data_IF_255522545888
#
_entry.id   IF_255522545888
#
_cell.length_a   1.000
_cell.length_b   1.000
_cell.length_c   1.000
_cell.angle_alpha   90.00
_cell.angle_beta   90.00
_cell.angle_gamma   90.00
#
_symmetry.space_group_name_H-M   'P 1'
#
loop_
_entity.id
_entity.type
_entity.pdbx_description
1 polymer ?
#
# COMPACT_ATOMS: atom_id res chain seq x y z
N UNK A 1 -34.15 -16.52 -20.01
CA UNK A 1 -33.86 -15.67 -18.98
C UNK A 1 -33.96 -16.06 -17.73
N UNK A 2 -33.83 -17.84 -17.49
CA UNK A 2 -33.47 -17.84 -16.30
C UNK A 2 -32.06 -18.02 -16.13
N UNK A 3 -30.93 -18.35 -17.15
CA UNK A 3 -29.49 -18.79 -16.37
C UNK A 3 -28.64 -17.33 -15.87
N UNK A 4 -29.49 -16.04 -17.21
CA UNK A 4 -28.52 -14.68 -16.72
C UNK A 4 -28.44 -14.12 -15.07
N UNK A 5 -29.64 -14.77 -14.17
CA UNK A 5 -30.09 -14.25 -12.81
C UNK A 5 -29.65 -15.40 -11.67
N UNK A 6 -29.12 -16.72 -12.49
CA UNK A 6 -28.24 -17.51 -11.40
C UNK A 6 -27.11 -17.32 -11.79
N UNK A 7 -26.00 -16.79 -12.48
CA UNK A 7 -25.08 -16.10 -12.43
C UNK A 7 -25.03 -14.88 -12.05
N UNK A 8 -25.91 -14.38 -11.96
CA UNK A 8 -25.82 -12.76 -11.05
C UNK A 8 -26.11 -13.18 -9.71
N UNK A 9 -26.56 -13.93 -9.07
CA UNK A 9 -26.70 -14.42 -7.59
C UNK A 9 -25.04 -14.95 -6.92
N UNK A 10 -23.93 -15.78 -8.05
CA UNK A 10 -23.13 -16.50 -7.44
C UNK A 10 -22.40 -14.79 -7.67
N UNK A 11 -22.22 -14.33 -8.82
CA UNK A 11 -21.42 -13.05 -8.46
C UNK A 11 -20.94 -12.15 -7.10
N UNK A 12 -22.95 -12.39 -7.10
CA UNK A 12 -22.73 -10.96 -5.57
C UNK A 12 -21.79 -11.44 -4.41
N UNK A 13 -22.18 -13.45 -4.52
CA UNK A 13 -21.92 -13.70 -3.57
C UNK A 13 -20.52 -13.90 -3.29
N UNK A 14 -19.79 -14.51 -4.56
CA UNK A 14 -18.09 -14.25 -4.24
C UNK A 14 -17.46 -12.94 -4.37
N UNK A 15 -18.22 -11.72 -4.67
CA UNK A 15 -17.56 -10.59 -4.01
C UNK A 15 -17.95 -10.32 -2.70
N UNK A 16 -19.16 -10.67 -2.48
CA UNK A 16 -19.14 -10.81 -0.77
C UNK A 16 -18.14 -11.63 0.23
N UNK A 17 -17.64 -12.92 -0.68
CA UNK A 17 -17.03 -13.53 0.12
C UNK A 17 -15.19 -13.13 0.24
N UNK A 18 -14.92 -12.50 -1.05
CA UNK A 18 -13.92 -11.68 -1.32
C UNK A 18 -13.70 -10.67 -0.23
N UNK A 19 -14.20 -9.61 -0.23
CA UNK A 19 -14.56 -8.95 1.13
C UNK A 19 -14.24 -9.31 2.36
N UNK A 20 -15.03 -10.62 2.45
CA UNK A 20 -15.51 -11.15 4.18
C UNK A 20 -13.97 -11.33 4.23
N UNK A 21 -13.63 -12.37 3.62
CA UNK A 21 -12.09 -13.15 4.16
C UNK A 21 -11.14 -11.96 4.19
N UNK A 22 -10.84 -10.56 3.43
CA UNK A 22 -10.12 -9.68 3.41
C UNK A 22 -10.37 -8.88 5.31
N UNK A 23 -11.77 -8.79 5.56
CA UNK A 23 -11.94 -8.32 6.98
C UNK A 23 -11.27 -9.53 7.95
N UNK A 24 -11.17 -11.13 7.82
CA UNK A 24 -10.91 -11.80 8.36
C UNK A 24 -9.61 -11.93 9.11
N UNK A 25 -8.51 -11.29 8.05
CA UNK A 25 -7.27 -10.93 7.91
C UNK A 25 -6.93 -9.74 9.01
N UNK A 26 -7.87 -9.03 9.44
CA UNK A 26 -7.73 -7.72 10.42
C UNK A 26 -6.53 -6.70 9.92
N UNK A 27 -6.17 -6.60 8.77
CA UNK A 27 -5.25 -5.43 8.17
C UNK A 27 -6.05 -3.87 8.70
N UNK A 28 -7.20 -3.84 9.09
CA UNK A 28 -7.58 -2.90 9.72
C UNK A 28 -7.01 -2.21 10.48
N UNK A 29 -6.05 -3.10 11.49
CA UNK A 29 -5.08 -2.81 12.45
C UNK A 29 -4.14 -2.11 11.92
N UNK A 30 -3.60 -1.83 10.97
CA UNK A 30 -2.35 -1.91 10.35
C UNK A 30 -2.62 0.38 10.25
N UNK A 31 -1.61 1.07 11.30
CA UNK A 31 -2.30 2.59 11.60
C UNK A 31 -1.74 3.11 10.37
N UNK A 32 -0.71 2.69 9.93
CA UNK A 32 -0.13 3.62 8.63
C UNK A 32 -1.45 3.24 6.88
N UNK A 33 -2.20 4.44 6.78
CA UNK A 33 -3.27 3.98 5.77
C UNK A 33 -2.74 3.43 4.47
N UNK A 34 -1.40 4.20 3.94
CA UNK A 34 -1.03 3.53 2.91
C UNK A 34 -0.23 2.28 2.87
N UNK A 35 0.31 1.81 3.95
CA UNK A 35 0.07 0.39 4.25
C UNK A 35 -0.61 -0.76 4.12
N UNK A 36 -1.63 -0.15 5.00
CA UNK A 36 -3.26 -1.14 5.32
C UNK A 36 -3.69 -1.26 3.60
N UNK A 37 -3.60 -0.10 3.17
CA UNK A 37 -4.08 0.14 1.70
C UNK A 37 -3.49 -0.83 0.84
N UNK A 38 -1.80 -0.72 0.84
CA UNK A 38 -1.16 -1.67 -0.16
C UNK A 38 -1.12 -3.27 0.51
N UNK A 39 -1.72 -3.64 1.90
CA UNK A 39 -1.71 -5.04 2.28
C UNK A 39 -3.11 -5.22 1.86
N UNK A 40 -4.15 -4.61 1.58
CA UNK A 40 -5.68 -5.09 1.07
C UNK A 40 -5.88 -4.77 -0.32
N UNK A 41 -5.08 -4.63 -1.04
CA UNK A 41 -4.92 -4.46 -2.34
C UNK A 41 -3.71 -5.85 -2.71
N UNK A 42 -2.75 -5.72 -2.00
CA UNK A 42 -1.93 -6.97 -1.81
C UNK A 42 -2.72 -8.21 -1.97
N UNK A 43 -3.54 -8.35 -0.73
CA UNK A 43 -4.59 -9.29 -0.66
C UNK A 43 -5.50 -9.88 -1.58
N UNK A 44 -6.02 -8.81 -2.18
CA UNK A 44 -7.11 -8.96 -3.29
C UNK A 44 -5.90 -9.25 -4.39
N UNK A 45 -4.54 -8.71 -5.08
CA UNK A 45 -3.75 -9.13 -6.06
C UNK A 45 -3.54 -11.11 -5.70
N UNK A 46 -3.34 -11.28 -4.51
CA UNK A 46 -3.11 -12.45 -3.99
C UNK A 46 -4.17 -13.94 -4.18
N UNK A 47 -5.40 -13.32 -4.18
CA UNK A 47 -6.56 -14.07 -4.10
C UNK A 47 -6.96 -14.15 -5.80
N UNK A 48 -6.15 -13.13 -6.44
CA UNK A 48 -6.79 -13.02 -8.08
C UNK A 48 -5.98 -13.49 -8.57
N UNK A 49 -4.23 -14.36 -7.84
CA UNK A 49 -3.31 -14.81 -8.76
C UNK A 49 -2.89 -13.39 -9.48
N UNK A 50 -2.99 -12.36 -9.81
CA UNK A 50 -2.82 -11.17 -10.52
C UNK A 50 -1.16 -10.84 -9.73
N UNK A 51 -0.45 -11.40 -8.82
CA UNK A 51 1.01 -11.10 -8.61
C UNK A 51 1.70 -12.12 -9.51
N UNK A 52 1.28 -12.71 -10.29
CA UNK A 52 2.21 -13.66 -10.86
C UNK A 52 2.34 -13.11 -12.03
N UNK A 53 1.36 -12.11 -12.56
CA UNK A 53 0.70 -11.72 -14.25
C UNK A 53 2.28 -10.36 -14.15
N UNK A 54 2.74 -10.62 -15.31
CA UNK A 54 4.21 -8.87 -14.85
C UNK A 54 3.12 -8.42 -16.18
N UNK A 55 3.35 -7.09 -15.90
CA UNK A 55 3.30 -5.92 -17.04
C UNK A 55 3.14 -6.21 -18.34
N UNK A 56 4.59 -7.32 -18.65
CA UNK A 56 4.56 -8.15 -20.16
C UNK A 56 3.27 -8.59 -20.74
N UNK A 57 2.54 -9.35 -19.43
CA UNK A 57 2.16 -10.48 -19.88
C UNK A 57 0.83 -9.86 -19.96
N UNK A 58 0.24 -8.78 -19.04
CA UNK A 58 -1.22 -7.61 -19.48
C UNK A 58 -1.28 -6.88 -20.33
N UNK A 59 0.29 -5.98 -21.16
CA UNK A 59 0.61 -5.35 -22.62
C UNK A 59 0.20 -6.46 -23.62
N UNK A 60 0.49 -7.62 -23.69
CA UNK A 60 0.45 -8.58 -24.44
C UNK A 60 -1.15 -9.20 -24.88
N UNK A 61 -1.87 -9.71 -23.57
CA UNK A 61 -3.30 -9.62 -23.09
C UNK A 61 -3.70 -8.92 -24.27
N UNK A 62 -3.72 -7.58 -23.51
CA UNK A 62 -4.41 -5.93 -23.67
C UNK A 62 -4.27 -5.99 -25.80
N UNK A 63 -2.84 -6.41 -26.27
CA UNK A 63 -2.58 -6.48 -27.50
C UNK A 63 -3.53 -7.20 -28.34
N UNK A 64 -4.07 -8.62 -27.92
CA UNK A 64 -4.32 -9.71 -28.64
C UNK A 64 -6.09 -9.35 -28.40
N UNK A 65 -6.57 -8.72 -27.55
CA UNK A 65 -7.99 -8.13 -27.32
C UNK A 65 -8.44 -6.57 -28.45
N UNK A 66 -7.22 -6.70 -28.76
CA UNK A 66 -7.07 -4.92 -29.76
C UNK A 66 -7.24 -3.94 -29.14
N UNK A 67 -7.26 -4.07 -27.65
CA UNK A 67 -7.30 -2.55 -26.60
C UNK A 67 -6.00 -1.39 -27.13
N UNK A 68 -4.83 -1.94 -27.62
CA UNK A 68 -3.86 -0.95 -27.78
C UNK A 68 -4.48 -0.29 -28.93
N UNK A 69 -5.49 -0.29 -29.93
CA UNK A 69 -5.26 0.69 -30.75
C UNK A 69 -6.96 1.28 -30.49
N UNK A 70 -7.62 1.17 -29.42
CA UNK A 70 -8.88 1.86 -29.09
C UNK A 70 -8.64 3.25 -28.06
N UNK A 71 -9.16 4.11 -28.45
CA UNK A 71 -9.56 4.98 -28.09
C UNK A 71 -9.88 4.88 -26.36
N UNK A 72 -8.81 5.35 -25.46
CA UNK A 72 -9.09 5.29 -24.36
C UNK A 72 -10.25 4.98 -23.46
N UNK A 73 -11.04 6.21 -24.41
CA UNK A 73 -12.30 6.36 -23.49
C UNK A 73 -13.53 5.56 -24.20
N UNK A 74 -13.41 4.64 -25.01
CA UNK A 74 -13.91 3.44 -25.26
C UNK A 74 -14.64 2.42 -24.06
N UNK A 75 -16.27 2.25 -23.35
CA UNK A 75 -16.42 1.29 -22.76
C UNK A 75 -16.04 -0.09 -22.83
N UNK A 76 -15.81 -1.24 -22.17
CA UNK A 76 -15.76 -2.27 -22.34
C UNK A 76 -17.32 -3.13 -21.67
N UNK A 77 -18.33 -3.33 -22.32
CA UNK A 77 -18.96 -4.60 -21.78
C UNK A 77 -18.12 -5.51 -20.78
N UNK A 78 -18.67 -6.35 -19.47
CA UNK A 78 -18.07 -7.57 -18.99
C UNK A 78 -17.77 -8.38 -19.83
N UNK A 79 -18.96 -8.76 -20.76
CA UNK A 79 -18.03 -10.24 -21.86
C UNK A 79 -16.81 -10.14 -22.12
N UNK A 80 -16.40 -8.49 -23.02
CA UNK A 80 -15.37 -8.25 -23.41
C UNK A 80 -14.10 -7.54 -22.38
N UNK A 81 -14.45 -7.78 -21.33
CA UNK A 81 -13.39 -7.46 -20.22
C UNK A 81 -13.27 -8.93 -19.61
N UNK A 82 -13.93 -9.72 -19.59
CA UNK A 82 -13.61 -11.22 -19.40
C UNK A 82 -12.97 -12.09 -20.46
N UNK A 83 -13.29 -11.75 -21.53
CA UNK A 83 -12.05 -12.09 -22.72
C UNK A 83 -10.85 -11.90 -22.55
N UNK A 84 -10.63 -10.21 -22.22
CA UNK A 84 -8.66 -9.80 -21.74
C UNK A 84 -8.76 -10.56 -20.45
N UNK A 85 -9.63 -11.07 -19.45
CA UNK A 85 -8.85 -11.38 -18.47
C UNK A 85 -8.92 -12.80 -18.59
N UNK A 86 -9.50 -13.79 -19.40
CA UNK A 86 -9.46 -15.00 -19.81
C UNK A 86 -7.74 -15.10 -20.60
N UNK A 87 -7.60 -13.89 -21.60
CA UNK A 87 -6.62 -13.65 -22.22
C UNK A 87 -4.89 -13.90 -21.14
N UNK A 88 -5.00 -12.91 -20.29
CA UNK A 88 -4.12 -13.17 -19.27
C UNK A 88 -4.08 -14.74 -18.32
N UNK A 89 -5.17 -15.11 -17.90
CA UNK A 89 -4.78 -16.04 -17.16
C UNK A 89 -5.02 -17.31 -17.36
N UNK A 90 -5.54 -17.73 -19.00
CA UNK A 90 -4.98 -18.87 -19.76
C UNK A 90 -3.70 -18.81 -20.34
N UNK A 91 -3.25 -17.58 -20.53
CA UNK A 91 -1.50 -17.82 -21.29
C UNK A 91 -0.81 -17.86 -19.90
N UNK A 92 -0.82 -17.30 -18.37
CA UNK A 92 0.10 -17.34 -17.24
C UNK A 92 -0.25 -18.95 -17.09
N UNK A 93 -1.54 -19.68 -17.12
CA UNK A 93 -1.60 -21.12 -17.04
C UNK A 93 -0.37 -22.03 -17.48
N UNK A 94 -0.28 -21.93 -19.01
CA UNK A 94 0.46 -22.66 -20.00
C UNK A 94 1.42 -22.71 -19.77
N UNK A 95 2.16 -21.39 -18.95
CA UNK A 95 3.65 -21.06 -18.69
C UNK A 95 4.09 -21.87 -17.23
N UNK A 96 2.82 -22.07 -16.43
CA UNK A 96 2.98 -22.49 -14.85
C UNK A 96 3.56 -23.95 -15.29
N UNK A 97 4.45 -24.33 -14.29
CA UNK A 97 4.66 -25.63 -14.28
C UNK A 97 3.51 -26.86 -13.54
N UNK A 98 3.13 -27.97 -14.10
CA UNK A 98 1.88 -28.46 -13.91
C UNK A 98 1.71 -28.79 -12.34
N UNK A 99 2.51 -28.81 -11.71
CA UNK A 99 2.23 -28.43 -10.17
C UNK A 99 1.70 -27.18 -9.57
N UNK A 100 2.55 -26.18 -10.03
CA UNK A 100 1.40 -24.76 -9.75
C UNK A 100 0.89 -23.97 -10.36
N UNK A 101 -0.30 -24.92 -11.36
CA UNK A 101 -2.00 -24.85 -12.07
C UNK A 101 -1.94 -23.44 -11.01
N UNK A 102 -3.03 -22.95 -11.81
CA UNK A 102 -4.39 -22.30 -10.79
C UNK A 102 -5.08 -22.41 -11.04
N UNK A 103 -6.68 -22.05 -10.57
CA UNK A 103 -8.06 -21.87 -10.76
C UNK A 103 -8.09 -20.86 -11.97
N UNK A 104 -7.61 -21.09 -13.12
CA UNK A 104 -8.29 -19.91 -13.92
C UNK A 104 -9.76 -19.40 -13.62
N UNK A 105 -10.49 -20.06 -13.83
CA UNK A 105 -12.04 -19.46 -14.13
C UNK A 105 -12.11 -18.62 -12.75
N UNK A 106 -11.97 -19.40 -11.65
CA UNK A 106 -12.11 -18.80 -10.44
C UNK A 106 -10.95 -17.19 -10.14
N UNK A 107 -10.06 -17.03 -10.78
CA UNK A 107 -9.39 -16.20 -10.70
C UNK A 107 -9.91 -15.04 -11.95
N UNK A 108 -10.30 -15.52 -12.98
CA UNK A 108 -11.49 -14.07 -13.90
C UNK A 108 -12.74 -13.95 -13.68
N UNK A 109 -13.27 -14.52 -12.54
CA UNK A 109 -14.26 -14.00 -12.16
C UNK A 109 -13.93 -13.42 -10.78
N UNK A 110 -13.06 -13.71 -9.57
CA UNK A 110 -13.04 -12.34 -8.42
C UNK A 110 -12.23 -11.79 -9.41
N UNK A 111 -11.47 -11.32 -10.46
CA UNK A 111 -10.82 -9.88 -10.82
C UNK A 111 -11.78 -9.78 -11.23
N UNK A 112 -12.87 -10.10 -12.04
CA UNK A 112 -14.14 -9.02 -13.27
C UNK A 112 -14.84 -8.31 -11.87
N UNK A 113 -15.35 -9.20 -10.79
CA UNK A 113 -15.58 -8.59 -9.65
C UNK A 113 -15.28 -7.22 -9.22
N UNK A 114 -13.78 -7.83 -8.74
CA UNK A 114 -13.34 -6.57 -8.27
C UNK A 114 -13.24 -5.41 -9.36
N UNK A 115 -12.84 -5.33 -10.36
CA UNK A 115 -12.86 -4.27 -11.15
C UNK A 115 -14.06 -3.61 -11.48
N UNK A 116 -15.04 -4.49 -11.47
CA UNK A 116 -16.72 -3.98 -11.25
C UNK A 116 -17.08 -3.00 -10.01
N UNK A 117 -16.54 -4.08 -9.36
CA UNK A 117 -16.77 -2.94 -7.63
C UNK A 117 -16.07 -1.85 -8.06
N UNK A 118 -14.98 -1.23 -8.22
CA UNK A 118 -14.09 -0.69 -7.99
C UNK A 118 -14.37 0.48 -9.48
N UNK A 119 -14.75 0.25 -10.67
CA UNK A 119 -14.76 1.31 -11.89
C UNK A 119 -16.33 1.35 -12.37
N UNK A 120 -17.59 0.58 -12.28
CA UNK A 120 -18.88 0.51 -12.67
C UNK A 120 -19.88 -0.17 -11.24
N UNK A 121 -19.67 1.81 -10.36
CA UNK A 121 -20.34 1.71 -9.01
C UNK A 121 -21.82 1.18 -9.32
N UNK A 122 -22.33 1.62 -10.41
CA UNK A 122 -23.61 2.22 -10.61
C UNK A 122 -24.24 1.23 -11.18
N UNK A 123 -23.48 0.19 -12.12
CA UNK A 123 -24.06 -1.48 -12.42
C UNK A 123 -24.64 -1.48 -13.66
N UNK A 124 -23.78 -0.76 -14.17
CA UNK A 124 -24.28 -0.43 -15.98
C UNK A 124 -23.31 -1.89 -16.75
N UNK A 125 -22.63 -2.41 -16.36
CA UNK A 125 -21.40 -3.28 -16.61
C UNK A 125 -20.15 -2.64 -17.67
N UNK A 126 -20.30 -1.71 -17.52
CA UNK A 126 -19.33 -1.14 -18.46
C UNK A 126 -17.97 -0.73 -17.90
N UNK A 127 -16.57 -0.56 -18.20
CA UNK A 127 -15.39 -0.02 -17.72
C UNK A 127 -14.64 0.77 -18.83
N UNK A 128 -13.82 1.82 -18.93
CA UNK A 128 -13.59 2.55 -19.84
C UNK A 128 -11.76 1.48 -20.03
N UNK A 129 -11.88 1.59 -21.53
CA UNK A 129 -10.42 1.02 -21.36
C UNK A 129 -9.28 1.56 -21.34
N UNK A 130 -9.41 2.75 -21.12
CA UNK A 130 -8.02 3.27 -19.98
C UNK A 130 -8.17 3.18 -18.65
N UNK A 131 -10.13 2.67 -18.07
CA UNK A 131 -9.51 2.31 -16.64
C UNK A 131 -8.85 1.01 -16.30
N UNK A 132 -9.18 -0.08 -17.27
CA UNK A 132 -8.90 -1.24 -17.65
C UNK A 132 -7.76 -1.32 -17.65
N UNK A 133 -6.71 -0.88 -18.42
CA UNK A 133 -5.80 -0.74 -18.50
C UNK A 133 -4.93 -0.17 -17.82
N UNK A 134 -5.27 0.96 -16.48
CA UNK A 134 -4.77 1.57 -15.65
C UNK A 134 -4.97 0.56 -14.39
N UNK A 135 -5.38 0.01 -14.30
CA UNK A 135 -6.19 -1.31 -13.12
C UNK A 135 -5.29 -2.25 -13.20
N UNK A 136 -5.21 -2.95 -14.08
CA UNK A 136 -4.07 -3.96 -14.19
C UNK A 136 -2.66 -3.52 -14.40
N UNK A 137 -2.44 -2.59 -14.97
CA UNK A 137 -0.82 -2.32 -14.64
C UNK A 137 -0.60 -1.85 -13.35
N UNK A 138 -1.55 -1.43 -12.60
CA UNK A 138 -1.45 -1.02 -11.38
C UNK A 138 -1.14 -1.92 -10.14
N UNK A 139 -2.05 -3.00 -10.50
CA UNK A 139 -2.16 -4.45 -9.41
C UNK A 139 -1.71 -5.46 -10.34
N UNK A 140 -0.98 -5.52 -11.45
CA UNK A 140 0.04 -6.66 -11.82
C UNK A 140 1.13 -6.70 -10.86
N UNK A 141 1.64 -7.75 -10.83
CA UNK A 141 3.02 -8.27 -10.58
C UNK A 141 4.37 -7.67 -10.96
N UNK A 142 5.62 -7.82 -10.61
CA UNK A 142 6.88 -7.29 -11.06
C UNK A 142 7.31 -5.84 -10.81
N UNK A 143 8.23 -5.60 -11.57
CA UNK A 143 9.36 -4.50 -11.22
C UNK A 143 8.41 -2.96 -11.28
N UNK A 144 8.27 -2.27 -10.27
CA UNK A 144 7.75 -0.75 -9.90
C UNK A 144 8.01 0.08 -10.85
N UNK A 145 8.77 -0.04 -11.47
CA UNK A 145 9.68 0.89 -12.83
C UNK A 145 9.44 0.79 -14.07
N UNK A 146 8.80 -0.58 -14.10
CA UNK A 146 8.23 -1.13 -15.82
C UNK A 146 6.85 -0.89 -15.67
N UNK A 147 6.22 -0.87 -14.65
CA UNK A 147 4.76 -0.36 -14.49
C UNK A 147 4.62 1.04 -14.86
N UNK A 148 5.26 1.70 -13.83
CA UNK A 148 5.41 3.02 -14.12
C UNK A 148 5.72 3.56 -15.50
N UNK A 149 6.74 2.72 -16.24
CA UNK A 149 7.52 3.08 -17.75
C UNK A 149 5.72 3.37 -18.48
N UNK A 150 5.15 1.87 -17.93
CA UNK A 150 3.96 1.89 -19.19
C UNK A 150 2.97 3.13 -18.54
N UNK A 151 2.68 3.06 -17.44
CA UNK A 151 1.58 4.04 -17.20
C UNK A 151 2.03 5.70 -17.50
N UNK A 152 3.27 5.65 -17.48
CA UNK A 152 3.66 6.99 -17.91
C UNK A 152 3.44 6.87 -19.71
N UNK A 153 3.85 5.54 -20.63
CA UNK A 153 3.83 6.10 -22.10
C UNK A 153 1.92 6.40 -22.38
N UNK A 154 0.98 5.72 -21.38
CA UNK A 154 -0.62 6.06 -21.57
C UNK A 154 -0.61 7.30 -21.62
N UNK A 155 -0.16 7.82 -20.40
CA UNK A 155 -0.47 9.92 -20.01
C UNK A 155 0.75 10.48 -20.67
N UNK A 156 1.48 10.17 -21.85
CA UNK A 156 2.23 10.96 -22.19
C UNK A 156 2.34 10.69 -23.62
N UNK A 157 2.34 12.25 -24.24
CA UNK A 157 2.18 12.15 -25.64
C UNK A 157 3.14 11.58 -26.51
N UNK A 158 3.28 11.79 -28.09
CA UNK A 158 4.24 11.01 -29.31
C UNK A 158 5.73 11.56 -28.93
N UNK A 159 5.85 12.50 -28.35
CA UNK A 159 6.79 13.24 -27.67
C UNK A 159 7.60 13.03 -26.70
N UNK A 160 6.95 11.95 -26.01
CA UNK A 160 7.19 11.67 -24.58
C UNK A 160 6.97 12.40 -23.35
N UNK A 161 6.14 13.37 -23.65
CA UNK A 161 5.78 14.60 -22.15
C UNK A 161 4.71 14.25 -22.08
N UNK A 162 4.42 14.34 -20.63
CA UNK A 162 3.42 13.95 -19.71
C UNK A 162 2.46 14.99 -20.08
N UNK A 163 1.26 14.43 -20.49
CA UNK A 163 -0.04 15.02 -20.97
C UNK A 163 -1.25 15.76 -19.49
N UNK A 164 -1.68 16.71 -19.45
CA UNK A 164 -2.26 17.42 -17.71
C UNK A 164 -3.61 16.07 -18.05
N UNK A 165 -4.14 16.48 -18.85
CA UNK A 165 -5.12 15.52 -18.70
C UNK A 165 -5.18 14.44 -19.05
N UNK A 166 -4.16 14.02 -19.44
CA UNK A 166 -4.20 11.93 -19.38
C UNK A 166 -3.56 11.72 -17.87
N UNK A 167 -2.75 13.12 -17.22
CA UNK A 167 -2.20 12.46 -15.75
C UNK A 167 -3.75 12.04 -14.96
N UNK A 168 -4.40 13.80 -15.44
CA UNK A 168 -5.77 14.16 -14.42
C UNK A 168 -6.76 12.60 -14.11
N UNK A 169 -6.78 12.46 -15.29
CA UNK A 169 -7.17 11.29 -15.28
C UNK A 169 -6.84 9.61 -15.12
N UNK A 170 -5.80 9.65 -15.14
CA UNK A 170 -4.94 8.66 -14.28
C UNK A 170 -5.33 8.87 -12.83
N UNK A 171 -5.21 9.90 -12.47
CA UNK A 171 -4.90 10.03 -10.81
C UNK A 171 -6.45 9.38 -10.23
N UNK A 172 -7.54 10.09 -10.97
CA UNK A 172 -9.26 9.83 -10.91
C UNK A 172 -9.35 8.61 -11.18
N UNK A 173 -8.99 7.76 -11.92
CA UNK A 173 -8.87 6.04 -12.55
C UNK A 173 -8.19 4.92 -11.07
N UNK A 174 -6.76 5.23 -10.49
CA UNK A 174 -6.19 4.98 -10.12
C UNK A 174 -6.95 5.04 -8.53
N UNK A 175 -7.16 6.07 -8.09
CA UNK A 175 -7.86 5.96 -6.73
C UNK A 175 -8.78 5.66 -6.79
N UNK A 176 -10.01 5.25 -7.66
CA UNK A 176 -11.10 4.29 -7.75
C UNK A 176 -10.44 2.46 -6.42
N UNK A 177 -8.73 2.47 -6.74
CA UNK A 177 -8.72 0.86 -6.51
C UNK A 177 -8.84 0.92 -5.16
N UNK A 178 -7.78 2.04 -4.09
CA UNK A 178 -7.98 1.98 -3.00
C UNK A 178 -9.68 2.72 -2.10
N UNK A 179 -10.20 2.72 -2.85
CA UNK A 179 -12.08 3.26 -2.32
C UNK A 179 -12.83 1.98 -2.58
N UNK A 180 -12.53 1.23 -3.57
CA UNK A 180 -12.67 -0.47 -3.63
C UNK A 180 -13.06 -0.99 -2.16
N UNK A 181 -11.69 -1.04 -1.72
CA UNK A 181 -10.75 -1.95 -1.05
C UNK A 181 -11.27 -1.08 0.36
N UNK A 182 -12.07 0.34 0.54
CA UNK A 182 -12.66 0.93 1.77
C UNK A 182 -11.70 1.80 2.13
N UNK A 183 -10.45 2.47 1.38
CA UNK A 183 -9.73 3.26 2.24
C UNK A 183 -9.59 4.38 1.08
N UNK A 184 -10.72 4.99 0.57
CA UNK A 184 -11.17 6.25 -0.18
C UNK A 184 -10.72 7.39 0.16
N UNK A 185 -10.85 7.70 2.05
CA UNK A 185 -11.00 8.85 2.51
C UNK A 185 -9.32 9.36 2.89
N UNK A 186 -8.29 8.31 2.86
CA UNK A 186 -6.81 7.78 3.24
C UNK A 186 -6.36 8.71 1.72
N UNK A 187 -6.94 8.55 0.47
CA UNK A 187 -6.04 9.49 -0.62
C UNK A 187 -7.34 10.67 -0.93
N UNK A 188 -7.00 11.54 -0.45
CA UNK A 188 -7.65 12.55 -1.33
C UNK A 188 -7.24 12.86 -3.00
N UNK A 189 -8.17 13.87 -3.43
CA UNK A 189 -7.93 14.25 -4.78
C UNK A 189 -8.37 15.53 -4.76
N UNK A 190 -7.48 16.36 -5.16
CA UNK A 190 -7.90 17.40 -5.86
C UNK A 190 -7.30 17.84 -7.00
N UNK A 191 -7.84 18.68 -7.59
CA UNK A 191 -7.27 19.23 -9.19
C UNK A 191 -6.09 20.00 -9.06
N UNK A 192 -5.99 20.49 -8.04
CA UNK A 192 -4.45 21.21 -7.49
C UNK A 192 -3.62 20.26 -7.40
N UNK A 193 -3.56 19.09 -6.90
CA UNK A 193 -2.99 17.41 -6.85
C UNK A 193 -2.67 17.75 -7.78
N UNK A 194 -3.18 17.44 -8.65
CA UNK A 194 -2.13 17.01 -10.44
C UNK A 194 -1.46 18.23 -10.97
N UNK A 195 -2.02 19.46 -10.50
CA UNK A 195 -1.75 20.22 -10.97
C UNK A 195 -0.21 20.75 -10.76
N UNK A 196 0.07 20.75 -9.47
CA UNK A 196 1.31 20.65 -8.49
C UNK A 196 2.94 19.96 -8.80
N UNK A 197 2.72 18.92 -10.00
CA UNK A 197 3.15 17.85 -10.36
C UNK A 197 4.10 18.68 -12.22
N UNK A 198 2.77 19.25 -12.41
CA UNK A 198 3.02 20.30 -13.74
C UNK A 198 4.03 21.66 -13.55
N UNK A 199 3.89 22.17 -12.07
CA UNK A 199 4.14 23.47 -11.98
C UNK A 199 5.57 23.53 -11.94
N UNK A 200 6.70 22.45 -11.36
CA UNK A 200 7.75 22.81 -11.10
C UNK A 200 8.75 22.46 -12.38
N UNK A 201 7.82 22.60 -13.81
CA UNK A 201 8.59 22.81 -15.10
C UNK A 201 8.71 23.86 -15.42
N UNK A 202 8.92 25.59 -14.62
CA UNK A 202 8.83 26.75 -15.40
C UNK A 202 10.55 26.94 -14.85
N UNK A 203 11.31 27.11 -16.54
CA UNK A 203 12.63 27.68 -16.12
C UNK A 203 12.15 28.91 -15.35
N UNK A 204 13.56 29.08 -14.34
CA UNK A 204 13.74 30.22 -13.48
C UNK A 204 14.45 31.25 -13.76
N UNK A 205 13.10 32.48 -14.63
CA UNK A 205 13.32 33.68 -14.67
C UNK A 205 12.75 34.24 -13.93
N UNK A 206 13.07 35.07 -12.71
CA UNK A 206 12.43 36.14 -11.82
C UNK A 206 11.43 35.86 -11.17
N UNK A 207 11.42 35.19 -10.51
CA UNK A 207 9.66 34.92 -9.57
C UNK A 207 10.49 35.31 -7.90
N UNK A 208 9.80 36.25 -7.93
CA UNK A 208 10.04 36.79 -6.01
C UNK A 208 8.93 35.62 -5.92
N UNK A 209 9.59 34.94 -4.91
CA UNK A 209 8.63 33.82 -4.53
C UNK A 209 7.46 33.88 -3.78
N UNK A 210 6.49 33.28 -4.37
CA UNK A 210 5.86 32.58 -3.26
C UNK A 210 5.34 30.94 -2.98
N UNK A 211 5.03 30.22 -1.93
CA UNK A 211 5.05 28.94 -1.58
C UNK A 211 5.93 27.78 -1.51
N UNK A 212 6.95 28.11 -1.57
CA UNK A 212 7.65 26.56 -1.34
C UNK A 212 7.44 26.50 0.85
N UNK A 213 6.64 27.66 1.24
CA UNK A 213 6.24 27.68 2.87
C UNK A 213 5.76 26.23 3.23
N UNK A 214 4.66 26.17 2.15
CA UNK A 214 3.97 24.62 3.08
C UNK A 214 4.57 23.86 3.25
N UNK A 215 4.99 23.07 2.36
CA UNK A 215 5.65 21.74 2.43
C UNK A 215 6.74 21.78 3.40
N UNK A 216 7.67 22.57 3.44
CA UNK A 216 9.28 22.51 4.42
C UNK A 216 8.55 22.98 6.03
N UNK A 217 7.31 23.85 6.11
CA UNK A 217 6.42 23.65 7.04
C UNK A 217 5.92 22.89 7.82
N UNK A 218 5.25 21.93 6.68
CA UNK A 218 4.61 20.46 7.14
C UNK A 218 5.44 19.77 7.48
N UNK A 219 6.61 19.61 6.83
CA UNK A 219 7.93 18.78 7.26
C UNK A 219 8.78 19.34 8.48
N UNK A 220 8.34 20.37 8.76
CA UNK A 220 9.32 21.20 10.10
C UNK A 220 8.36 20.99 11.11
N UNK A 221 6.94 20.94 10.99
CA UNK A 221 5.62 20.96 11.91
C UNK A 221 5.94 19.49 12.51
N UNK A 222 5.96 18.49 11.26
CA UNK A 222 6.39 17.16 11.42
C UNK A 222 7.22 16.90 12.48
N UNK A 223 8.57 17.30 12.14
CA UNK A 223 9.72 17.51 12.95
C UNK A 223 9.78 17.67 14.31
N UNK A 224 9.18 19.25 14.40
CA UNK A 224 8.82 19.43 16.34
C UNK A 224 7.64 19.12 16.50
N UNK A 225 6.74 18.02 16.46
CA UNK A 225 5.75 17.54 16.58
C UNK A 225 6.33 16.23 17.21
N UNK A 226 7.73 15.22 16.32
CA UNK A 226 8.10 14.34 16.73
C UNK A 226 9.01 14.85 18.22
N UNK A 227 9.53 16.06 18.05
CA UNK A 227 10.75 16.20 18.84
C UNK A 227 9.85 16.73 20.21
N UNK A 228 9.00 17.66 20.29
CA UNK A 228 7.77 17.20 21.11
C UNK A 228 7.37 16.21 21.80
N UNK A 229 6.73 14.89 21.43
CA UNK A 229 6.40 14.16 21.81
C UNK A 229 7.14 13.22 22.46
N UNK A 230 8.61 13.12 21.78
CA UNK A 230 10.15 12.59 22.47
C UNK A 230 10.13 13.15 23.93
N UNK A 231 10.39 14.35 23.82
CA UNK A 231 10.04 14.99 25.21
C UNK A 231 9.36 14.73 26.12
N UNK A 232 8.02 14.88 25.58
CA UNK A 232 6.60 14.63 26.35
C UNK A 232 6.83 12.74 26.88
N UNK A 233 7.80 12.03 25.96
CA UNK A 233 7.80 10.82 26.98
C UNK A 233 8.94 10.47 27.38
N UNK A 234 9.74 11.42 27.38
CA UNK A 234 11.17 11.25 28.04
C UNK A 234 10.87 11.54 29.78
N UNK A 235 9.94 13.03 29.64
CA UNK A 235 9.11 13.05 31.16
C UNK A 235 7.92 12.10 31.60
N UNK A 236 7.50 11.77 31.00
CA UNK A 236 5.85 10.92 31.57
C UNK A 236 7.18 9.40 32.28
N UNK A 237 8.31 8.41 31.12
CA UNK A 237 8.96 8.06 31.57
C UNK A 237 9.56 8.18 32.99
N UNK A 238 10.52 9.62 33.08
CA UNK A 238 10.49 9.94 34.50
C UNK A 238 9.66 10.16 35.56
N UNK A 239 8.60 10.41 35.79
CA UNK A 239 7.07 10.83 36.49
C UNK A 239 7.43 9.36 36.22
N UNK A 240 6.87 8.11 35.88
CA UNK A 240 6.56 7.24 36.23
C UNK A 240 7.97 6.59 36.81
N UNK A 241 9.44 6.94 36.85
CA UNK A 241 10.29 6.33 37.70
C UNK A 241 10.10 6.88 39.04
N UNK A 242 9.75 8.07 38.99
CA UNK A 242 9.80 8.88 40.13
C UNK A 242 8.55 8.48 41.12
N UNK A 243 7.30 7.88 40.81
CA UNK A 243 6.38 7.49 41.27
C UNK A 243 6.44 5.87 41.59
N UNK A 244 7.27 4.97 40.44
CA UNK A 244 7.92 3.53 41.46
C UNK A 244 8.41 4.04 42.33
N UNK A 245 9.24 4.84 42.42
CA UNK A 245 10.32 4.99 43.91
C UNK A 245 9.74 5.55 44.70
N UNK A 246 8.38 6.57 44.78
CA UNK A 246 7.63 6.62 45.89
C UNK A 246 7.04 5.46 46.53
N UNK A 247 6.17 4.97 44.86
CA UNK A 247 5.22 3.77 45.47
C UNK A 247 6.41 2.80 46.49
N UNK A 248 7.10 2.58 46.20
CA UNK A 248 7.93 1.59 46.87
C UNK A 248 8.68 1.81 48.05
N UNK A 249 9.18 3.33 48.17
CA UNK A 249 9.13 3.96 49.81
C UNK A 249 8.02 3.70 50.82
N UNK A 250 6.68 4.13 49.73
CA UNK A 250 5.36 4.20 50.60
C UNK A 250 4.73 3.04 50.99
N UNK A 251 5.10 1.68 50.14
CA UNK A 251 4.98 0.26 50.33
C UNK A 251 6.06 -0.27 51.36
N UNK A 252 6.95 0.44 51.83
CA UNK A 252 7.86 -0.64 52.89
C UNK A 252 7.02 -1.19 53.80
N UNK A 253 7.14 -2.18 54.50
CA UNK A 253 6.65 -2.88 55.77
C UNK A 253 7.05 -2.13 56.43
N UNK A 254 5.46 -1.74 58.02
CA UNK A 254 6.41 -1.41 58.99
C UNK A 254 6.45 -2.36 60.14
N UNK A 255 7.61 -2.38 60.77
CA UNK A 255 8.04 -3.55 61.75
C UNK A 255 6.65 -4.18 62.02
N UNK A 256 5.33 -3.96 62.99
CA UNK A 256 4.59 -4.48 63.19
C UNK A 256 3.44 -4.61 62.20
N UNK A 257 3.23 -4.75 60.82
CA UNK A 257 2.96 -5.14 59.76
C UNK A 257 3.80 -6.77 59.17
N UNK A 258 5.15 -6.29 59.36
CA UNK A 258 5.93 -7.70 58.97
C UNK A 258 5.98 -8.65 59.82
N UNK A 259 5.44 -8.69 61.01
CA UNK A 259 5.09 -10.00 61.92
C UNK A 259 4.02 -10.52 61.99
N UNK A 260 2.62 -9.84 61.28
CA UNK A 260 1.52 -10.35 60.59
C UNK A 260 1.33 -11.03 59.81
N UNK A 261 2.16 -11.50 58.57
CA UNK A 261 1.74 -11.76 57.10
C UNK A 261 3.05 -12.39 56.65
N UNK A 262 4.32 -12.93 57.08
CA UNK A 262 5.70 -13.45 56.39
C UNK A 262 5.68 -13.90 55.41
N UNK A 263 4.54 -14.77 54.66
CA UNK A 263 4.51 -15.50 53.55
C UNK A 263 4.13 -14.22 52.81
N UNK A 264 2.83 -13.21 52.53
CA UNK A 264 2.86 -12.60 51.35
C UNK A 264 3.60 -11.27 51.19
N UNK A 265 4.72 -11.06 52.48
CA UNK A 265 5.94 -10.37 52.45
C UNK A 265 7.00 -10.98 51.20
N UNK A 266 7.31 -12.22 51.11
CA UNK A 266 7.82 -13.13 50.64
C UNK A 266 7.64 -13.21 49.07
N UNK A 267 6.22 -13.62 48.87
CA UNK A 267 5.84 -13.20 47.44
C UNK A 267 5.44 -11.71 46.60
N UNK A 268 5.86 -10.93 47.82
CA UNK A 268 5.90 -9.26 47.00
C UNK A 268 7.11 -9.02 46.53
N UNK A 269 7.78 -9.82 47.46
CA UNK A 269 9.44 -9.55 47.29
C UNK A 269 9.93 -10.36 45.78
N UNK A 270 9.22 -10.98 45.69
CA UNK A 270 9.93 -12.24 44.75
C UNK A 270 8.77 -11.69 42.73
N UNK A 271 7.88 -11.07 43.38
CA UNK A 271 6.97 -9.78 42.32
C UNK A 271 7.82 -8.70 41.64
N UNK A 272 8.37 -8.43 42.40
CA UNK A 272 9.18 -7.29 42.73
C UNK A 272 10.76 -7.74 41.58
N UNK A 273 10.97 -8.49 41.87
CA UNK A 273 12.41 -9.00 41.61
C UNK A 273 12.22 -9.17 40.04
N UNK A 274 10.76 -10.25 39.98
CA UNK A 274 10.49 -10.40 38.81
C UNK A 274 10.07 -9.36 37.83
N UNK A 275 9.55 -8.62 38.61
CA UNK A 275 9.17 -7.50 37.53
C UNK A 275 10.40 -6.33 37.11
N UNK A 276 11.39 -6.66 38.14
CA UNK A 276 12.53 -5.59 37.66
C UNK A 276 13.26 -6.09 36.69
N UNK A 277 13.57 -8.00 36.50
CA UNK A 277 13.96 -8.50 35.80
C UNK A 277 12.76 -8.31 34.24
N UNK A 278 11.72 -8.09 34.03
CA UNK A 278 11.22 -8.00 32.83
C UNK A 278 10.93 -6.84 32.47
N UNK A 279 11.51 -5.55 33.09
CA UNK A 279 11.72 -4.63 32.87
C UNK A 279 13.31 -4.38 32.11
N UNK A 280 14.23 -4.62 32.55
CA UNK A 280 15.38 -4.77 32.20
C UNK A 280 15.36 -5.70 30.97
N UNK A 281 15.00 -6.81 30.51
CA UNK A 281 14.67 -7.62 29.36
C UNK A 281 13.93 -6.40 28.60
N UNK A 282 12.90 -5.70 28.91
CA UNK A 282 12.16 -4.65 28.05
C UNK A 282 13.15 -3.93 27.17
N UNK A 283 14.26 -2.76 28.15
CA UNK A 283 14.99 -2.23 27.90
C UNK A 283 15.56 -3.00 27.02
N UNK A 284 16.68 -4.05 27.15
CA UNK A 284 17.66 -4.42 26.65
C UNK A 284 16.89 -4.76 24.82
N UNK A 285 14.81 -5.20 25.11
CA UNK A 285 14.77 -5.62 23.46
C UNK A 285 14.40 -3.89 22.67
N UNK A 286 14.29 -2.99 23.62
CA UNK A 286 14.23 -1.56 22.68
C UNK A 286 15.23 -1.29 22.28
N UNK A 287 16.81 -1.41 22.90
CA UNK A 287 18.08 -1.35 22.72
C UNK A 287 18.36 -1.95 21.35
N UNK A 288 18.09 -3.51 21.44
CA UNK A 288 18.55 -4.18 20.36
C UNK A 288 17.68 -3.77 18.90
N UNK A 289 16.56 -3.30 18.93
CA UNK A 289 15.55 -2.56 18.21
C UNK A 289 16.02 -1.07 17.62
N UNK A 290 16.94 -0.49 18.54
CA UNK A 290 17.28 0.72 17.81
C UNK A 290 18.72 0.44 16.99
N UNK A 291 19.50 -0.98 17.64
CA UNK A 291 20.67 -1.04 16.70
C UNK A 291 20.05 -1.66 15.46
N UNK A 292 18.89 -2.69 15.49
CA UNK A 292 19.14 -3.00 14.15
C UNK A 292 18.09 -2.01 13.31
N UNK A 293 17.53 -0.69 13.69
CA UNK A 293 16.72 0.17 12.76
C UNK A 293 18.47 1.01 12.06
N UNK A 294 19.41 1.34 13.01
CA UNK A 294 20.59 2.05 12.60
C UNK A 294 21.43 0.97 11.60
N UNK A 295 21.27 -0.06 11.71
CA UNK A 295 21.92 -1.46 10.31
C UNK A 295 21.29 -0.99 9.42
N UNK A 296 19.61 -1.12 9.60
CA UNK A 296 18.55 -1.00 8.23
C UNK A 296 19.04 0.33 7.04
N UNK A 297 19.07 1.51 7.96
CA UNK A 297 19.65 2.56 7.77
C UNK A 297 20.42 2.99 6.94
N UNK A 298 21.51 2.19 7.70
CA UNK A 298 22.62 1.69 6.82
C UNK A 298 23.00 0.69 5.77
N UNK A 299 22.18 -0.21 5.77
CA UNK A 299 22.12 -1.17 4.32
C UNK A 299 21.96 -0.46 3.31
N UNK A 300 20.56 0.40 3.87
CA UNK A 300 20.05 0.98 2.51
C UNK A 300 20.43 2.28 2.19
N UNK A 301 21.40 2.90 3.06
CA UNK A 301 22.17 4.00 2.54
C UNK A 301 23.08 3.44 1.50
N UNK A 302 23.84 2.32 1.67
CA UNK A 302 24.64 1.14 0.77
C UNK A 302 24.27 0.60 -0.60
N UNK A 303 22.86 0.25 -0.43
CA UNK A 303 21.97 -0.24 -1.31
C UNK A 303 21.70 1.36 -2.66
N UNK A 304 21.41 2.12 -2.01
CA UNK A 304 21.41 3.19 -2.75
C UNK A 304 22.67 3.70 -3.76
N UNK A 305 23.39 3.34 -3.24
CA UNK A 305 25.27 3.52 -3.94
C UNK A 305 25.43 3.02 -4.49
N UNK A 306 25.06 1.90 -4.38
CA UNK A 306 25.38 0.48 -5.05
C UNK A 306 24.45 0.25 -6.73
N UNK A 307 23.07 1.24 -6.68
CA UNK A 307 22.20 1.28 -7.53
C UNK A 307 22.51 2.62 -8.05
N UNK A 308 23.10 3.88 -7.70
CA UNK A 308 23.65 4.68 -8.30
C UNK A 308 24.95 4.08 -8.90
N UNK A 309 25.74 3.65 -8.14
CA UNK A 309 27.19 2.54 -9.57
C UNK A 309 26.39 1.70 -10.70
N UNK A 310 25.46 1.24 -10.69
CA UNK A 310 24.92 -0.02 -11.57
C UNK A 310 23.90 1.26 -12.67
N UNK A 311 23.58 2.06 -12.60
CA UNK A 311 23.02 3.07 -13.21
C UNK A 311 23.89 4.07 -14.01
N UNK A 312 24.91 4.01 -14.32
CA UNK A 312 26.06 4.65 -15.09
C UNK A 312 26.47 3.72 -16.20
N UNK A 313 25.59 2.87 -16.29
CA UNK A 313 26.19 1.65 -17.51
C UNK A 313 24.95 1.36 -18.48
N UNK A 314 23.92 2.61 -18.69
CA UNK A 314 22.70 2.17 -20.02
C UNK A 314 23.01 3.27 -20.89
N UNK A 315 23.37 2.61 -21.57
CA UNK A 315 23.44 3.67 -23.04
C UNK A 315 22.02 3.41 -23.71
N UNK A 316 21.74 4.95 -24.24
CA UNK A 316 20.26 5.08 -24.67
C UNK A 316 20.09 4.45 -26.00
N UNK A 317 19.44 3.54 -26.51
CA UNK A 317 18.53 3.23 -27.65
C UNK A 317 17.43 3.41 -27.86
N UNK A 318 17.02 4.71 -28.33
CA UNK A 318 15.59 5.02 -29.33
C UNK A 318 16.03 4.69 -30.29
N UNK A 319 15.49 3.84 -31.18
CA UNK A 319 14.79 4.39 -32.40
C UNK A 319 14.12 3.24 -33.24
N UNK A 320 13.02 3.84 -33.82
CA UNK A 320 11.98 3.12 -34.42
C UNK A 320 11.28 1.73 -34.22
#
# INVERSE_FOLDING_TARGET
MIEDSGKRGNTMAERRQLFAEMRAQDLDRIRLSTYRTACKLRFVQKKCNLHLVDIWNVIEALRENALNNLDPNIELNVARLEAVLSTIFYQLNKRMPTTHQIHVEQSISLLLNFLLAAFDPEGHGKISVFAVKMALATLCGGKIMDKLRYIFSMISDSSGVMVYGRYDQFLREVLKLPTAVFEGPSFGYTEQSARSCFSQQQPSQQRNAPDISFTIDANKQQRQLIAELENKNREILQEIQRLRLEHEQASQPTPEKAQQNPTLLAELRLLRQRKDELEQRMSALQESRRELMVQLEGLMKLLKEEELKQGVSYVPYCRS
#
